data_IF_206967072959
#
_entry.id   IF_206967072959
#
_cell.length_a   1.000
_cell.length_b   1.000
_cell.length_c   1.000
_cell.angle_alpha   90.00
_cell.angle_beta   90.00
_cell.angle_gamma   90.00
#
_symmetry.space_group_name_H-M   'P 1'
#
loop_
_entity.id
_entity.type
_entity.pdbx_description
1 polymer ?
#
# COMPACT_ATOMS: atom_id res chain seq x y z
N UNK A 1 -55.38 26.21 0.49
CA UNK A 1 -54.67 24.96 0.01
C UNK A 1 -53.70 25.13 -0.56
N UNK A 2 -52.39 26.02 -0.76
CA UNK A 2 -51.12 26.18 -0.80
C UNK A 2 -50.39 25.26 0.21
N UNK A 3 -50.88 25.54 1.69
CA UNK A 3 -49.97 25.00 3.03
C UNK A 3 -49.89 23.10 2.80
N UNK A 4 -51.14 23.07 2.45
CA UNK A 4 -51.80 21.51 2.49
C UNK A 4 -50.79 20.80 1.23
N UNK A 5 -50.78 21.24 0.07
CA UNK A 5 -50.49 20.98 -1.02
C UNK A 5 -48.31 20.81 -0.24
N UNK A 6 -48.24 21.91 -0.25
CA UNK A 6 -46.51 21.67 0.54
C UNK A 6 -46.66 20.97 1.70
N UNK A 7 -47.28 20.27 2.41
CA UNK A 7 -47.13 19.40 3.16
C UNK A 7 -47.05 17.98 3.12
N UNK A 8 -47.78 17.45 1.49
CA UNK A 8 -47.62 16.36 0.80
C UNK A 8 -46.69 16.04 0.48
N UNK A 9 -46.06 17.51 -0.41
CA UNK A 9 -44.70 16.81 -1.12
C UNK A 9 -43.50 16.76 0.07
N UNK A 10 -43.69 17.17 0.68
CA UNK A 10 -42.83 17.61 1.86
C UNK A 10 -42.46 15.76 2.30
N UNK A 11 -44.03 15.43 2.79
CA UNK A 11 -44.38 14.22 3.05
C UNK A 11 -43.71 13.14 2.38
N UNK A 12 -44.39 13.00 0.80
CA UNK A 12 -44.04 11.95 0.42
C UNK A 12 -42.33 11.92 0.14
N UNK A 13 -41.73 13.46 -0.19
CA UNK A 13 -39.95 13.21 -0.45
C UNK A 13 -39.47 12.49 1.18
N UNK A 14 -39.75 12.66 2.49
CA UNK A 14 -39.13 12.39 3.45
C UNK A 14 -39.51 11.24 3.07
N UNK A 15 -40.65 10.06 2.95
CA UNK A 15 -41.30 8.74 3.00
C UNK A 15 -39.77 8.22 1.55
N UNK A 16 -39.64 8.92 0.15
CA UNK A 16 -38.98 8.14 -0.87
C UNK A 16 -37.98 8.22 0.08
N UNK A 17 -37.38 9.17 0.85
CA UNK A 17 -35.72 9.30 1.41
C UNK A 17 -35.56 8.03 2.06
N UNK A 18 -36.15 8.02 3.27
CA UNK A 18 -36.17 6.71 3.96
C UNK A 18 -36.72 5.30 3.46
N UNK A 19 -37.43 5.35 2.15
CA UNK A 19 -37.88 4.16 1.73
C UNK A 19 -36.41 3.58 1.05
N UNK A 20 -35.89 4.70 0.39
CA UNK A 20 -34.35 4.77 -0.58
C UNK A 20 -33.08 4.30 0.55
N UNK A 21 -33.43 4.49 2.11
CA UNK A 21 -32.42 4.16 3.29
C UNK A 21 -32.77 2.76 3.28
N UNK A 22 -34.02 2.44 3.68
CA UNK A 22 -34.07 0.91 3.83
C UNK A 22 -33.34 0.16 2.84
N UNK A 23 -33.48 0.51 1.75
CA UNK A 23 -33.11 -0.51 0.02
C UNK A 23 -31.58 -0.23 0.56
N UNK A 24 -31.07 0.45 0.84
CA UNK A 24 -28.95 0.84 0.93
C UNK A 24 -29.46 0.01 2.30
N UNK A 25 -29.55 -0.46 3.27
CA UNK A 25 -29.95 -0.90 4.46
C UNK A 25 -29.30 -2.59 4.01
N UNK A 26 -30.82 -3.10 2.86
CA UNK A 26 -30.96 -4.16 2.55
C UNK A 26 -29.68 -4.76 1.86
N UNK A 27 -28.83 -3.36 0.85
CA UNK A 27 -27.89 -3.69 0.08
C UNK A 27 -27.10 -3.50 1.15
N UNK A 28 -26.49 -3.25 2.37
CA UNK A 28 -25.31 -2.68 3.15
C UNK A 28 -25.47 -4.50 4.01
N UNK A 29 -26.39 -4.96 4.41
CA UNK A 29 -26.53 -6.02 5.00
C UNK A 29 -26.25 -7.56 3.95
N UNK A 30 -25.92 -7.30 2.76
CA UNK A 30 -25.68 -7.92 1.33
C UNK A 30 -23.99 -8.35 1.70
N UNK A 31 -23.46 -7.12 1.68
CA UNK A 31 -22.52 -6.14 1.00
C UNK A 31 -21.04 -5.94 1.69
N UNK A 32 -21.37 -5.53 2.65
CA UNK A 32 -20.99 -5.22 3.95
C UNK A 32 -19.96 -6.32 4.53
N UNK A 33 -18.92 -5.91 4.40
CA UNK A 33 -17.63 -6.89 4.51
C UNK A 33 -17.38 -7.53 6.15
N UNK A 34 -17.95 -6.71 7.00
CA UNK A 34 -17.96 -7.03 8.40
C UNK A 34 -19.59 -7.06 8.91
N UNK A 35 -19.76 -8.16 10.08
CA UNK A 35 -21.53 -7.99 10.42
C UNK A 35 -21.67 -6.86 11.20
N UNK A 36 -20.35 -6.14 12.07
CA UNK A 36 -20.55 -4.70 12.37
C UNK A 36 -20.62 -3.65 11.99
N UNK A 37 -19.80 -3.44 10.67
CA UNK A 37 -20.10 -2.77 9.77
C UNK A 37 -21.49 -2.39 9.02
N UNK A 38 -21.91 -4.18 8.38
CA UNK A 38 -23.42 -4.14 8.37
C UNK A 38 -24.36 -3.56 9.06
N UNK A 39 -24.32 -3.97 10.29
CA UNK A 39 -25.15 -3.11 11.48
C UNK A 39 -25.29 -1.87 11.59
N UNK A 40 -23.73 -1.14 11.48
CA UNK A 40 -23.57 -0.01 11.93
C UNK A 40 -24.13 0.88 10.39
N UNK A 41 -23.70 0.56 9.31
CA UNK A 41 -24.82 1.08 8.29
C UNK A 41 -26.30 0.77 7.81
N UNK A 42 -26.32 -0.30 8.39
CA UNK A 42 -28.37 -0.22 8.12
C UNK A 42 -29.02 0.52 9.39
N UNK A 43 -28.29 0.58 10.51
CA UNK A 43 -29.02 1.39 11.12
C UNK A 43 -28.65 3.05 11.44
N UNK A 44 -27.82 3.42 10.26
CA UNK A 44 -27.60 4.84 10.14
C UNK A 44 -28.41 5.10 8.61
N UNK A 45 -28.48 4.21 8.03
CA UNK A 45 -29.32 4.42 6.40
C UNK A 45 -31.13 4.47 6.81
N UNK A 46 -31.11 3.91 7.99
CA UNK A 46 -32.67 3.91 8.29
C UNK A 46 -32.98 5.19 9.29
N UNK A 47 -32.37 5.33 10.26
CA UNK A 47 -32.31 6.09 11.10
C UNK A 47 -31.36 7.71 10.39
N UNK A 48 -30.66 8.00 9.42
CA UNK A 48 -30.57 9.42 8.79
C UNK A 48 -30.06 9.18 7.81
N UNK A 49 -31.10 8.71 6.74
CA UNK A 49 -30.40 8.38 5.14
C UNK A 49 -30.39 9.68 4.45
N UNK A 50 -31.03 10.80 4.94
CA UNK A 50 -30.10 11.81 4.41
C UNK A 50 -28.83 12.31 3.79
N UNK A 51 -27.73 11.94 5.04
CA UNK A 51 -26.24 11.36 5.82
C UNK A 51 -25.70 10.43 5.04
N UNK A 52 -26.52 9.62 5.78
CA UNK A 52 -25.73 7.87 5.55
C UNK A 52 -26.25 7.71 4.00
N UNK A 53 -26.81 7.76 3.23
CA UNK A 53 -26.42 7.54 1.53
C UNK A 53 -25.33 7.93 1.15
N UNK A 54 -24.99 9.32 0.89
CA UNK A 54 -23.67 9.46 -0.03
C UNK A 54 -22.68 9.10 1.14
N UNK A 55 -22.56 9.03 2.43
CA UNK A 55 -21.88 8.78 2.67
C UNK A 55 -21.50 6.87 2.67
N UNK A 56 -22.49 6.07 2.63
CA UNK A 56 -22.33 4.84 2.26
C UNK A 56 -21.97 4.63 0.86
N UNK A 57 -22.20 5.23 -0.09
CA UNK A 57 -21.55 5.34 -2.04
C UNK A 57 -20.44 5.86 -1.89
N UNK A 58 -19.42 6.33 -0.25
CA UNK A 58 -17.97 6.08 -0.66
C UNK A 58 -17.64 5.32 -0.09
N UNK A 59 -17.80 5.18 1.36
CA UNK A 59 -17.40 4.35 2.24
C UNK A 59 -17.96 2.62 2.45
N UNK A 60 -19.44 2.55 1.98
CA UNK A 60 -19.52 1.24 2.07
C UNK A 60 -19.32 -0.16 1.41
N UNK A 61 -18.39 0.62 -0.07
CA UNK A 61 -18.20 -0.60 -0.55
C UNK A 61 -17.05 -1.17 -0.32
N UNK A 62 -17.02 -2.62 0.10
CA UNK A 62 -15.45 -3.11 0.24
C UNK A 62 -14.91 -4.05 -0.68
N UNK A 63 -15.48 -3.90 -2.35
CA UNK A 63 -14.43 -4.16 -3.64
C UNK A 63 -14.54 -3.16 -4.50
N UNK A 64 -13.14 -3.00 -5.19
CA UNK A 64 -13.22 -2.60 -6.33
C UNK A 64 -13.84 -3.07 -7.44
N UNK A 65 -14.85 -2.87 -8.28
CA UNK A 65 -15.44 -3.87 -8.98
C UNK A 65 -15.18 -3.71 -10.29
N UNK A 66 -14.60 -2.36 -10.81
CA UNK A 66 -14.25 -2.23 -11.90
C UNK A 66 -12.84 -2.61 -12.37
N UNK A 67 -11.93 -2.14 -11.63
CA UNK A 67 -10.84 -2.87 -11.43
C UNK A 67 -10.78 -4.55 -11.78
N UNK A 68 -11.78 -4.94 -10.54
CA UNK A 68 -12.09 -6.53 -10.82
C UNK A 68 -12.58 -6.80 -12.28
N UNK A 69 -13.07 -5.82 -12.67
CA UNK A 69 -14.07 -6.51 -14.46
C UNK A 69 -12.82 -6.50 -15.40
N UNK A 70 -12.12 -4.68 -14.89
CA UNK A 70 -11.50 -4.83 -16.49
C UNK A 70 -9.90 -6.19 -15.97
N UNK A 71 -9.55 -6.76 -15.18
CA UNK A 71 -8.24 -7.35 -14.73
C UNK A 71 -9.31 -9.12 -14.93
N UNK A 72 -10.71 -9.12 -15.20
CA UNK A 72 -11.50 -10.57 -14.90
C UNK A 72 -11.96 -10.68 -16.67
N UNK A 73 -11.01 -11.26 -17.15
CA UNK A 73 -11.62 -12.21 -18.52
C UNK A 73 -10.35 -13.55 -19.27
N UNK A 74 -11.40 -14.94 -18.97
CA UNK A 74 -10.50 -15.34 -19.78
C UNK A 74 -10.13 -15.39 -20.92
N UNK A 75 -9.37 -15.60 -21.65
CA UNK A 75 -8.92 -14.98 -23.31
C UNK A 75 -8.74 -13.29 -23.24
N UNK A 76 -8.73 -12.55 -22.33
CA UNK A 76 -8.36 -10.85 -22.48
C UNK A 76 -7.20 -10.42 -23.10
N UNK A 77 -5.95 -9.79 -23.54
CA UNK A 77 -5.18 -9.80 -24.02
C UNK A 77 -3.69 -9.55 -22.89
N UNK A 78 -4.74 -8.81 -21.82
CA UNK A 78 -4.40 -8.54 -20.42
C UNK A 78 -4.02 -10.35 -19.79
N UNK A 79 -4.59 -10.55 -19.80
CA UNK A 79 -4.49 -12.35 -19.73
C UNK A 79 -3.64 -13.37 -20.26
N UNK A 80 -3.50 -12.57 -21.46
CA UNK A 80 -2.23 -13.28 -22.56
C UNK A 80 -0.54 -13.49 -22.15
N UNK A 81 -0.69 -11.80 -21.75
CA UNK A 81 0.62 -11.09 -21.44
C UNK A 81 0.48 -11.62 -19.98
N UNK A 82 -0.35 -11.89 -18.95
CA UNK A 82 0.05 -12.45 -17.86
C UNK A 82 0.51 -13.98 -17.55
N UNK A 83 -0.24 -15.19 -18.63
CA UNK A 83 0.27 -16.10 -18.96
C UNK A 83 1.63 -16.18 -19.43
N UNK A 84 1.99 -15.49 -20.98
CA UNK A 84 3.35 -15.34 -21.40
C UNK A 84 4.27 -14.98 -20.24
N UNK A 85 3.95 -14.26 -19.63
CA UNK A 85 5.60 -13.15 -18.42
C UNK A 85 5.60 -14.93 -17.60
N UNK A 86 4.46 -15.07 -16.82
CA UNK A 86 4.52 -15.85 -15.80
C UNK A 86 5.56 -17.42 -16.43
N UNK A 87 5.01 -17.84 -17.74
CA UNK A 87 5.55 -19.01 -18.78
C UNK A 87 7.28 -18.81 -18.10
N UNK A 88 7.60 -17.24 -18.71
CA UNK A 88 8.86 -16.88 -18.72
C UNK A 88 9.61 -17.21 -17.26
N UNK A 89 8.70 -16.93 -16.13
CA UNK A 89 9.61 -17.38 -14.98
C UNK A 89 9.96 -18.47 -14.59
N UNK A 90 9.04 -19.54 -15.75
CA UNK A 90 9.40 -20.84 -15.43
C UNK A 90 10.85 -21.29 -14.92
N UNK A 91 12.12 -20.94 -15.66
CA UNK A 91 13.57 -21.29 -14.96
C UNK A 91 13.94 -20.72 -13.42
N UNK A 92 13.33 -19.59 -13.33
CA UNK A 92 13.46 -19.04 -12.30
C UNK A 92 13.31 -19.05 -10.91
N UNK A 93 11.98 -19.87 -11.14
CA UNK A 93 11.09 -20.48 -9.73
C UNK A 93 12.20 -20.81 -8.46
N UNK A 94 11.84 -20.36 -7.66
CA UNK A 94 12.34 -20.69 -6.29
C UNK A 94 11.71 -21.92 -5.74
N UNK A 95 12.48 -22.96 -5.28
CA UNK A 95 11.43 -24.15 -4.78
C UNK A 95 11.79 -23.59 -3.25
N UNK A 96 10.32 -23.46 -2.55
CA UNK A 96 9.67 -22.66 -1.31
C UNK A 96 9.60 -23.99 -0.55
N UNK A 97 9.25 -23.77 0.61
CA UNK A 97 8.85 -24.91 1.75
C UNK A 97 8.06 -24.53 2.40
N UNK A 98 6.76 -25.47 2.29
CA UNK A 98 5.46 -25.26 2.50
C UNK A 98 5.16 -24.24 3.75
N UNK A 99 6.03 -24.24 4.80
CA UNK A 99 6.16 -23.59 5.86
C UNK A 99 6.77 -22.31 6.09
N UNK A 100 7.82 -21.77 4.49
CA UNK A 100 8.22 -20.60 4.56
C UNK A 100 7.38 -19.42 4.57
N UNK A 101 7.50 -18.33 4.89
CA UNK A 101 7.31 -17.04 4.92
C UNK A 101 6.88 -16.95 3.27
N UNK A 102 7.46 -16.98 2.32
CA UNK A 102 7.27 -16.97 0.95
C UNK A 102 6.22 -18.57 0.45
N UNK A 103 5.54 -19.02 -0.68
CA UNK A 103 4.79 -20.20 -0.90
C UNK A 103 3.76 -20.44 -0.46
N UNK A 104 2.79 -18.71 -0.58
CA UNK A 104 1.44 -18.78 -0.68
C UNK A 104 1.32 -19.55 -2.31
N UNK A 105 -0.23 -20.59 -2.23
CA UNK A 105 -0.68 -21.32 -3.51
C UNK A 105 -0.90 -19.86 -4.66
N UNK A 106 -0.77 -20.35 -5.66
CA UNK A 106 -0.71 -19.59 -7.13
C UNK A 106 -2.24 -19.19 -7.61
N UNK A 107 -3.46 -19.27 -6.82
CA UNK A 107 -5.14 -19.11 -7.02
C UNK A 107 -5.36 -17.75 -7.28
N UNK A 108 -4.47 -16.70 -7.23
CA UNK A 108 -5.15 -15.13 -7.76
C UNK A 108 -3.51 -14.38 -8.19
N UNK A 109 -4.12 -13.40 -9.15
CA UNK A 109 -2.90 -12.75 -9.84
C UNK A 109 -2.47 -11.64 -9.07
N UNK A 110 -2.49 -11.46 -7.41
CA UNK A 110 -2.15 -10.81 -6.39
C UNK A 110 -0.48 -11.54 -6.36
N UNK A 111 -0.26 -12.79 -6.43
CA UNK A 111 0.74 -13.72 -6.29
C UNK A 111 1.35 -14.24 -7.20
N UNK A 112 2.68 -13.42 -7.57
CA UNK A 112 3.98 -13.65 -8.54
C UNK A 112 4.73 -15.11 -7.74
N UNK A 113 4.65 -16.15 -8.62
CA UNK A 113 5.69 -16.84 -8.25
C UNK A 113 7.26 -16.28 -7.52
N UNK A 114 7.59 -17.01 -6.32
CA UNK A 114 8.87 -16.99 -6.07
C UNK A 114 10.51 -17.36 -6.94
N UNK A 115 10.70 -15.94 -7.20
CA UNK A 115 12.05 -16.66 -8.20
C UNK A 115 13.22 -16.43 -7.42
N UNK A 116 14.10 -17.21 -8.04
CA UNK A 116 15.68 -16.69 -7.69
C UNK A 116 16.61 -16.11 -8.71
N UNK A 117 18.03 -15.90 -8.45
CA UNK A 117 18.38 -15.24 -9.18
C UNK A 117 18.18 -13.84 -9.27
N UNK A 118 18.02 -13.17 -8.18
CA UNK A 118 17.59 -11.93 -8.23
C UNK A 118 18.76 -11.11 -6.87
N UNK A 119 19.33 -10.09 -7.47
CA UNK A 119 20.00 -8.81 -6.44
C UNK A 119 19.29 -7.98 -6.21
N UNK A 120 19.57 -7.94 -4.62
CA UNK A 120 18.45 -7.00 -3.94
C UNK A 120 18.78 -6.05 -3.24
N UNK A 121 19.27 -4.89 -3.25
CA UNK A 121 20.26 -3.55 -3.00
C UNK A 121 18.77 -2.91 -1.42
N UNK A 122 19.07 -2.87 -0.09
CA UNK A 122 19.04 -2.00 0.60
C UNK A 122 19.07 -0.21 0.49
N UNK A 123 17.97 0.51 0.68
CA UNK A 123 18.46 1.82 0.44
C UNK A 123 17.81 2.57 1.62
N UNK A 124 18.34 3.11 2.34
CA UNK A 124 17.87 3.73 3.62
C UNK A 124 17.82 5.30 3.26
N UNK A 125 16.41 5.95 3.88
CA UNK A 125 16.35 7.19 3.80
C UNK A 125 16.40 7.48 2.38
N UNK A 126 16.33 8.78 2.09
CA UNK A 126 15.74 10.04 0.43
C UNK A 126 17.68 10.10 0.11
N UNK A 127 18.18 9.79 0.74
CA UNK A 127 19.99 9.70 1.24
C UNK A 127 19.91 9.10 -0.13
N UNK A 128 19.68 7.26 0.04
CA UNK A 128 20.57 6.76 -0.85
C UNK A 128 19.30 6.47 -1.93
N UNK A 129 18.17 6.97 -1.47
CA UNK A 129 17.05 6.54 -2.75
C UNK A 129 16.94 7.24 -3.79
N UNK A 130 16.92 8.54 -3.52
CA UNK A 130 16.76 9.61 -4.38
C UNK A 130 17.74 9.58 -5.70
N UNK A 131 19.06 9.45 -5.30
CA UNK A 131 19.88 9.39 -6.13
C UNK A 131 20.33 8.03 -6.98
N UNK A 132 19.56 6.95 -6.72
CA UNK A 132 19.21 5.71 -7.22
C UNK A 132 18.38 6.00 -8.21
N UNK A 133 17.08 6.48 -7.58
CA UNK A 133 15.94 6.72 -8.88
C UNK A 133 16.24 7.42 -10.03
N UNK A 134 17.29 8.86 -9.59
CA UNK A 134 17.88 10.07 -10.61
C UNK A 134 19.02 9.08 -11.42
N UNK A 135 19.84 8.34 -10.95
CA UNK A 135 20.60 7.58 -11.43
C UNK A 135 19.93 6.70 -12.59
N UNK A 136 18.63 5.65 -12.12
CA UNK A 136 18.30 4.92 -12.90
C UNK A 136 17.16 5.45 -14.21
N UNK A 137 16.78 6.65 -13.85
CA UNK A 137 16.17 7.77 -15.15
C UNK A 137 17.62 7.91 -16.43
N UNK A 138 18.40 8.27 -15.17
CA UNK A 138 19.82 8.39 -16.66
C UNK A 138 19.80 7.55 -17.49
N UNK A 139 19.72 6.44 -16.90
CA UNK A 139 20.38 5.10 -17.19
C UNK A 139 19.92 4.49 -18.43
N UNK A 140 18.16 5.01 -18.55
CA UNK A 140 17.13 4.07 -19.07
C UNK A 140 17.53 4.59 -20.95
N UNK A 141 17.58 3.06 -21.28
CA UNK A 141 18.20 3.15 -22.72
C UNK A 141 16.69 2.46 -23.63
N UNK A 142 15.42 2.52 -23.10
CA UNK A 142 14.25 1.22 -24.53
C UNK A 142 13.22 2.31 -23.01
N UNK A 143 12.66 2.12 -21.91
CA UNK A 143 11.67 2.76 -21.23
C UNK A 143 11.76 2.75 -19.85
N UNK A 144 10.96 3.76 -19.60
CA UNK A 144 10.59 3.72 -17.93
C UNK A 144 9.09 3.52 -17.28
N UNK A 145 8.97 2.97 -16.56
CA UNK A 145 7.55 2.95 -16.03
C UNK A 145 7.78 3.58 -14.14
N UNK A 146 7.25 4.64 -14.50
CA UNK A 146 6.78 5.58 -13.17
C UNK A 146 5.90 5.31 -12.49
N UNK A 147 5.48 4.81 -11.02
CA UNK A 147 4.40 5.32 -10.38
C UNK A 147 4.58 5.48 -8.93
N UNK A 148 4.02 6.51 -8.72
CA UNK A 148 3.94 7.46 -7.15
C UNK A 148 2.64 7.62 -6.71
N UNK A 149 2.19 7.30 -5.25
CA UNK A 149 1.19 8.01 -4.60
C UNK A 149 1.09 9.45 -4.87
N UNK A 150 1.79 9.99 -4.02
CA UNK A 150 2.09 11.16 -3.92
C UNK A 150 3.71 11.85 -5.06
N UNK A 151 3.49 13.25 -5.58
CA UNK A 151 4.74 13.70 -6.18
C UNK A 151 4.37 15.11 -5.73
N UNK A 152 4.97 16.15 -5.41
CA UNK A 152 5.50 16.90 -5.07
C UNK A 152 5.75 18.34 -6.48
N UNK A 153 5.36 19.48 -6.66
CA UNK A 153 5.81 20.80 -7.07
C UNK A 153 6.86 21.45 -6.77
N UNK A 154 7.90 20.95 -5.92
CA UNK A 154 9.32 21.31 -5.53
C UNK A 154 10.18 21.24 -6.23
N UNK A 155 11.19 21.63 -5.43
CA UNK A 155 12.61 21.34 -6.07
C UNK A 155 13.10 20.14 -6.47
N UNK A 156 12.80 18.90 -5.60
CA UNK A 156 12.71 17.34 -5.89
C UNK A 156 11.92 16.62 -7.31
N UNK A 157 11.00 17.59 -7.19
CA UNK A 157 9.46 16.71 -8.08
C UNK A 157 9.80 17.57 -9.11
N UNK A 158 10.78 18.29 -9.19
CA UNK A 158 10.73 19.23 -10.49
C UNK A 158 11.77 18.68 -11.34
N UNK A 159 13.08 18.26 -10.35
CA UNK A 159 14.37 18.07 -10.79
C UNK A 159 14.17 16.16 -11.30
N UNK A 160 13.41 15.91 -10.52
CA UNK A 160 12.84 14.13 -11.03
C UNK A 160 12.12 13.86 -12.29
N UNK A 161 11.10 15.22 -12.46
CA UNK A 161 10.24 15.49 -13.91
C UNK A 161 11.41 16.21 -15.10
N UNK A 162 12.13 17.16 -14.41
CA UNK A 162 13.22 16.82 -15.74
C UNK A 162 13.96 16.02 -16.53
N UNK A 163 14.77 15.13 -15.43
CA UNK A 163 15.42 13.52 -15.87
C UNK A 163 14.20 13.16 -16.87
N UNK A 164 13.14 12.59 -16.23
CA UNK A 164 12.65 12.16 -17.10
C UNK A 164 12.21 12.89 -18.74
N UNK A 165 11.55 13.83 -18.51
CA UNK A 165 11.87 14.82 -19.58
C UNK A 165 12.81 14.86 -20.76
N UNK A 166 14.02 15.10 -20.06
CA UNK A 166 15.44 15.03 -21.16
C UNK A 166 15.60 13.79 -21.81
N UNK A 167 15.03 12.09 -20.92
CA UNK A 167 15.09 10.49 -21.20
C UNK A 167 13.84 10.25 -22.67
N UNK A 168 12.88 11.36 -22.41
CA UNK A 168 11.64 11.10 -22.97
C UNK A 168 12.03 11.95 -24.35
N UNK A 169 12.63 12.89 -24.14
CA UNK A 169 13.25 13.62 -25.76
C UNK A 169 14.50 12.52 -25.95
N UNK A 170 14.99 11.72 -25.40
CA UNK A 170 16.34 11.12 -26.10
C UNK A 170 15.62 9.62 -26.73
N UNK A 171 14.45 9.75 -27.06
CA UNK A 171 13.61 8.27 -27.35
C UNK A 171 12.88 7.00 -26.61
N UNK A 172 13.09 7.59 -25.05
CA UNK A 172 12.91 6.61 -24.06
C UNK A 172 11.16 6.88 -23.90
N UNK A 173 10.70 5.43 -24.43
CA UNK A 173 9.21 5.69 -23.42
C UNK A 173 8.89 5.96 -22.07
N UNK A 174 8.22 7.01 -22.00
CA UNK A 174 7.99 7.39 -20.32
C UNK A 174 6.92 7.11 -20.24
N UNK A 175 6.43 5.80 -19.32
CA UNK A 175 4.80 5.77 -18.61
C UNK A 175 4.82 6.40 -17.34
N UNK A 176 3.88 7.57 -16.87
CA UNK A 176 4.10 7.57 -15.75
C UNK A 176 2.43 8.00 -15.09
N UNK A 177 2.40 7.13 -14.04
CA UNK A 177 0.97 7.00 -13.13
C UNK A 177 1.03 7.70 -11.91
N UNK A 178 0.39 8.22 -11.40
CA UNK A 178 0.42 8.71 -9.99
C UNK A 178 -1.65 8.81 -9.94
N UNK A 179 -1.31 8.57 -8.43
CA UNK A 179 -2.59 8.79 -8.20
C UNK A 179 -2.85 9.87 -7.65
N UNK A 180 -4.67 10.20 -7.95
CA UNK A 180 -5.48 11.53 -8.22
C UNK A 180 -5.86 11.79 -6.76
N UNK A 181 -5.72 11.31 -6.17
CA UNK A 181 -5.99 12.21 -4.48
C UNK A 181 -4.65 11.98 -4.07
N UNK A 182 -3.09 11.63 -3.96
CA UNK A 182 -2.33 11.62 -3.16
C UNK A 182 -1.49 12.91 -3.91
N UNK A 183 -1.66 13.36 -5.36
CA UNK A 183 -1.45 14.41 -6.41
C UNK A 183 -2.39 15.52 -6.35
N UNK A 184 -3.22 15.68 -5.89
CA UNK A 184 -4.38 16.72 -5.59
C UNK A 184 -4.01 18.24 -5.98
N UNK A 185 -2.74 18.37 -5.40
CA UNK A 185 -2.21 19.68 -5.31
C UNK A 185 -1.12 19.94 -6.88
N UNK A 186 -1.28 18.92 -7.39
CA UNK A 186 -0.20 19.34 -8.81
C UNK A 186 -1.34 20.08 -9.50
N UNK A 187 -0.75 20.74 -10.30
CA UNK A 187 -1.65 21.53 -11.49
C UNK A 187 -1.05 21.07 -12.80
N UNK A 188 -1.96 20.91 -13.98
CA UNK A 188 -2.22 19.88 -14.71
C UNK A 188 -0.28 21.07 -15.54
N UNK A 189 -0.02 21.69 -15.89
CA UNK A 189 1.21 22.73 -16.02
C UNK A 189 2.27 21.59 -15.52
N UNK A 190 2.31 21.19 -13.96
CA UNK A 190 3.50 20.29 -13.90
C UNK A 190 3.53 19.30 -14.49
N UNK A 191 3.18 18.59 -15.21
CA UNK A 191 3.46 17.39 -16.30
C UNK A 191 3.64 18.24 -17.49
N UNK A 192 3.32 19.49 -18.29
CA UNK A 192 3.27 19.86 -19.48
C UNK A 192 4.35 19.63 -20.27
N UNK A 193 5.88 19.82 -19.95
CA UNK A 193 6.67 19.48 -20.64
C UNK A 193 7.12 18.22 -20.72
N UNK A 194 7.16 16.97 -19.92
CA UNK A 194 7.24 15.93 -19.76
C UNK A 194 6.06 15.18 -20.82
N UNK A 195 5.08 15.76 -21.42
CA UNK A 195 3.93 15.22 -21.97
C UNK A 195 4.44 15.97 -23.00
N UNK A 196 4.46 17.05 -23.53
CA UNK A 196 5.54 17.61 -24.85
C UNK A 196 6.32 16.98 -25.34
N UNK A 197 7.56 16.25 -24.67
CA UNK A 197 8.63 15.44 -24.56
C UNK A 197 8.12 14.17 -25.54
N UNK A 198 6.58 13.91 -25.29
CA UNK A 198 6.32 12.85 -25.98
C UNK A 198 6.10 11.69 -24.99
N UNK A 199 6.29 11.99 -23.47
CA UNK A 199 5.89 10.52 -22.24
C UNK A 199 4.18 10.69 -22.35
N UNK A 200 4.01 9.48 -21.98
CA UNK A 200 2.83 9.26 -21.22
C UNK A 200 2.33 9.14 -19.85
N UNK A 201 1.70 10.35 -19.85
CA UNK A 201 1.27 10.78 -17.99
C UNK A 201 -0.60 10.42 -17.85
N UNK A 202 -0.76 9.56 -17.22
CA UNK A 202 -2.24 9.44 -16.53
C UNK A 202 -2.19 9.62 -15.05
N UNK A 203 -3.62 9.70 -14.44
CA UNK A 203 -3.78 9.32 -13.42
C UNK A 203 -4.71 8.23 -13.27
N UNK A 204 -4.15 7.47 -12.03
CA UNK A 204 -5.13 6.56 -11.79
C UNK A 204 -6.26 6.92 -11.17
N UNK A 205 -7.52 6.99 -11.86
CA UNK A 205 -8.71 7.14 -10.83
C UNK A 205 -9.63 6.17 -11.02
N UNK A 206 -10.04 5.93 -9.72
CA UNK A 206 -10.62 5.09 -9.13
C UNK A 206 -12.13 5.34 -9.41
N UNK A 207 -12.58 6.64 -9.80
CA UNK A 207 -14.14 6.81 -10.06
C UNK A 207 -14.02 6.83 -11.43
N UNK A 208 -12.97 6.25 -12.61
CA UNK A 208 -13.28 5.94 -13.78
C UNK A 208 -14.72 5.39 -14.17
N UNK A 209 -15.69 5.42 -15.06
CA UNK A 209 -16.69 4.88 -15.49
C UNK A 209 -17.94 4.66 -14.82
N UNK A 210 -19.19 4.68 -14.96
CA UNK A 210 -20.55 5.09 -14.32
C UNK A 210 -20.62 4.39 -13.02
N UNK A 211 -20.37 2.96 -13.05
CA UNK A 211 -20.20 2.29 -11.42
C UNK A 211 -19.33 2.30 -10.64
N UNK A 212 -18.20 3.24 -11.22
CA UNK A 212 -17.30 3.79 -10.10
C UNK A 212 -17.28 4.95 -9.37
N UNK A 213 -18.35 5.76 -9.64
CA UNK A 213 -18.35 7.46 -9.57
C UNK A 213 -18.37 7.77 -8.41
N UNK A 214 -18.48 7.27 -7.22
CA UNK A 214 -18.00 7.42 -5.95
C UNK A 214 -17.34 6.13 -5.55
N UNK A 215 -16.58 5.87 -6.00
CA UNK A 215 -14.92 5.08 -5.06
C UNK A 215 -14.11 5.82 -4.71
N UNK A 216 -14.37 6.79 -4.00
CA UNK A 216 -13.40 7.75 -3.73
C UNK A 216 -12.47 7.20 -2.29
N UNK A 217 -12.55 6.37 -1.90
CA UNK A 217 -11.88 5.75 -0.97
C UNK A 217 -11.06 4.73 -1.27
N UNK A 218 -10.53 3.74 -2.49
CA UNK A 218 -9.55 3.24 -2.85
C UNK A 218 -8.19 4.22 -2.85
N UNK A 219 -7.36 3.69 -3.14
CA UNK A 219 -5.98 4.68 -3.74
C UNK A 219 -4.42 3.74 -3.93
N UNK A 220 -4.11 4.36 -5.13
CA UNK A 220 -2.85 3.66 -5.26
C UNK A 220 -1.66 3.92 -4.83
N UNK A 221 -1.82 2.90 -3.54
CA UNK A 221 -0.37 3.20 -2.80
C UNK A 221 0.95 2.64 -3.12
N UNK A 222 0.87 2.36 -4.21
CA UNK A 222 2.29 1.32 -5.15
C UNK A 222 3.06 2.54 -5.13
N UNK A 223 4.20 2.31 -5.10
CA UNK A 223 5.72 3.27 -5.16
C UNK A 223 6.77 2.64 -6.17
N UNK A 224 7.07 2.45 -7.16
CA UNK A 224 8.01 2.30 -8.34
C UNK A 224 8.76 2.79 -9.77
N UNK A 225 9.58 2.88 -9.57
CA UNK A 225 10.54 3.13 -10.92
C UNK A 225 10.88 2.07 -11.57
N UNK A 226 10.81 1.71 -12.83
CA UNK A 226 11.71 0.61 -13.34
C UNK A 226 11.85 1.16 -14.51
N UNK A 227 13.31 0.57 -14.92
CA UNK A 227 13.60 0.62 -16.04
C UNK A 227 13.95 -0.40 -17.21
N UNK A 228 13.79 -0.56 -18.20
CA UNK A 228 14.54 -0.88 -19.25
C UNK A 228 14.04 -2.98 -19.08
N UNK A 229 12.70 -3.05 -18.24
CA UNK A 229 12.85 -4.59 -17.57
C UNK A 229 14.01 -4.77 -16.84
N UNK A 230 14.89 -4.06 -16.62
CA UNK A 230 16.30 -4.68 -16.16
C UNK A 230 16.60 -3.89 -14.57
N UNK A 231 16.02 -2.94 -14.31
CA UNK A 231 16.06 -2.47 -12.82
C UNK A 231 15.05 -1.86 -12.38
N UNK A 232 14.54 -2.30 -10.82
CA UNK A 232 13.03 -1.76 -10.35
C UNK A 232 13.81 -1.30 -9.32
N UNK A 233 13.09 0.14 -8.62
CA UNK A 233 13.12 0.55 -7.07
C UNK A 233 11.78 0.18 -7.16
N UNK A 234 11.82 0.34 -5.35
CA UNK A 234 10.20 0.26 -4.67
C UNK A 234 10.31 0.65 -3.29
N UNK A 235 9.23 0.92 -2.92
CA UNK A 235 9.67 1.26 -0.96
C UNK A 235 8.62 1.92 -0.40
N UNK A 236 8.83 2.63 0.68
CA UNK A 236 8.12 3.53 1.19
C UNK A 236 7.77 4.89 0.74
N UNK A 237 9.20 5.24 0.20
CA UNK A 237 9.10 6.84 -0.56
C UNK A 237 8.63 7.29 -1.66
N UNK A 238 7.87 8.88 -1.63
CA UNK A 238 7.31 9.29 -2.06
C UNK A 238 8.14 10.18 -2.90
N UNK A 239 7.57 11.18 -4.05
CA UNK A 239 8.48 12.36 -4.65
C UNK A 239 8.43 13.75 -3.87
N UNK A 240 9.10 14.38 -3.23
CA UNK A 240 9.40 15.18 -2.96
C UNK A 240 10.52 15.66 -1.51
N UNK A 241 10.45 17.27 -1.40
CA UNK A 241 12.08 17.53 -0.67
C UNK A 241 11.28 16.92 1.05
N UNK A 242 10.09 16.50 1.39
CA UNK A 242 9.63 16.17 2.90
C UNK A 242 10.26 14.61 2.87
N UNK A 243 9.97 13.91 1.83
CA UNK A 243 10.95 12.72 2.19
C UNK A 243 12.36 12.10 2.02
N UNK A 244 13.24 13.36 2.01
CA UNK A 244 14.27 13.61 1.93
C UNK A 244 15.15 14.16 2.97
N UNK A 245 14.06 14.41 3.75
CA UNK A 245 14.31 15.20 5.42
C UNK A 245 14.34 16.87 5.41
N UNK A 246 13.98 17.54 4.09
CA UNK A 246 14.60 18.41 3.99
C UNK A 246 13.50 19.59 4.45
N UNK A 247 12.04 18.72 4.83
CA UNK A 247 11.15 19.65 5.25
C UNK A 247 11.00 19.59 6.88
N UNK A 248 11.09 21.09 7.86
CA UNK A 248 11.47 21.75 8.98
C UNK A 248 10.15 20.86 9.59
N UNK A 249 8.62 20.71 9.42
CA UNK A 249 7.83 19.83 9.97
C UNK A 249 8.24 18.60 10.38
N UNK A 250 8.80 18.07 9.60
CA UNK A 250 8.72 16.75 9.50
C UNK A 250 10.44 16.41 10.67
N UNK A 251 11.42 17.11 10.00
CA UNK A 251 12.98 16.53 10.27
C UNK A 251 13.28 15.69 9.59
N UNK A 252 13.97 14.85 10.28
CA UNK A 252 14.35 13.51 9.37
C UNK A 252 13.40 12.70 9.40
N UNK A 253 13.42 12.10 7.57
CA UNK A 253 12.19 11.58 7.42
C UNK A 253 13.34 10.22 7.36
N UNK A 254 12.46 9.13 8.02
CA UNK A 254 13.03 7.64 8.37
C UNK A 254 12.36 7.29 7.51
N UNK A 255 12.71 6.64 6.02
CA UNK A 255 11.63 5.52 5.41
C UNK A 255 13.06 4.52 4.69
N UNK A 256 12.50 3.58 3.67
CA UNK A 256 13.39 2.25 3.26
C UNK A 256 12.75 1.79 1.99
N UNK A 257 13.22 2.27 1.14
CA UNK A 257 13.29 1.65 -0.22
C UNK A 257 14.11 0.08 -0.40
N UNK A 258 13.79 -0.40 -1.46
CA UNK A 258 15.33 -1.28 -2.37
C UNK A 258 15.38 -0.97 -3.94
N UNK A 259 16.47 -1.32 -4.29
CA UNK A 259 16.96 -1.62 -5.61
C UNK A 259 16.55 -2.91 -6.00
N UNK A 260 16.21 -3.53 -7.07
CA UNK A 260 16.20 -5.14 -7.61
C UNK A 260 16.52 -4.89 -8.64
N UNK A 261 17.19 -5.77 -8.98
CA UNK A 261 17.48 -6.95 -10.65
C UNK A 261 17.45 -8.07 -10.59
N UNK A 262 17.05 -8.51 -11.63
CA UNK A 262 17.22 -10.00 -12.12
C UNK A 262 15.41 -10.22 -12.41
N UNK A 263 15.31 -11.77 -12.42
CA UNK A 263 13.81 -11.83 -12.30
C UNK A 263 12.78 -11.16 -12.02
N UNK A 264 13.01 -10.91 -10.48
CA UNK A 264 11.93 -10.48 -9.82
C UNK A 264 11.14 -9.11 -10.60
N UNK A 265 12.32 -8.57 -11.41
CA UNK A 265 12.13 -6.57 -12.13
C UNK A 265 10.82 -7.66 -13.13
N UNK A 266 10.62 -8.44 -13.76
CA UNK A 266 9.13 -8.52 -14.88
C UNK A 266 8.15 -8.63 -13.62
N UNK A 267 8.28 -9.25 -12.59
CA UNK A 267 7.19 -9.72 -11.38
C UNK A 267 6.91 -8.25 -10.70
N UNK A 268 7.88 -7.24 -10.60
CA UNK A 268 7.43 -5.62 -10.26
C UNK A 268 6.88 -5.07 -11.56
N UNK A 269 7.10 -5.60 -12.88
CA UNK A 269 6.37 -4.66 -14.30
C UNK A 269 5.09 -5.25 -14.06
N UNK A 270 4.60 -5.86 -13.86
CA UNK A 270 3.04 -6.81 -14.28
C UNK A 270 2.17 -5.81 -13.30
N UNK A 271 2.22 -5.61 -12.27
CA UNK A 271 1.18 -4.84 -11.04
C UNK A 271 1.27 -3.09 -12.05
N UNK A 272 2.22 -2.63 -12.78
CA UNK A 272 2.31 -1.27 -13.23
C UNK A 272 1.30 -1.73 -14.65
N UNK A 273 1.49 -2.85 -15.41
CA UNK A 273 0.67 -3.05 -16.60
C UNK A 273 -0.59 -3.00 -16.40
N UNK A 274 -0.98 -3.69 -15.34
CA UNK A 274 -2.30 -4.10 -14.99
C UNK A 274 -2.89 -2.85 -14.73
N UNK A 275 -2.13 -1.87 -13.76
CA UNK A 275 -2.94 -0.29 -12.97
C UNK A 275 -2.47 0.28 -14.80
N UNK A 276 -1.80 0.42 -15.24
CA UNK A 276 -1.86 1.24 -16.57
C UNK A 276 -3.12 0.76 -17.39
N UNK A 277 -3.16 -0.54 -17.96
CA UNK A 277 -4.45 -0.77 -18.48
C UNK A 277 -5.95 -0.65 -17.55
N UNK A 278 -5.88 -0.26 -16.50
CA UNK A 278 -6.91 0.26 -15.45
C UNK A 278 -7.31 1.67 -16.70
N UNK A 279 -6.10 2.26 -16.21
CA UNK A 279 -6.27 4.11 -15.95
C UNK A 279 -6.41 4.11 -17.92
N UNK A 280 -6.03 3.40 -18.71
CA UNK A 280 -6.17 3.59 -20.46
C UNK A 280 -7.18 3.09 -21.24
N UNK A 281 -7.01 1.48 -20.92
CA UNK A 281 -7.60 0.67 -21.51
C UNK A 281 -6.16 -0.15 -22.58
N UNK A 282 -5.30 0.37 -22.55
CA UNK A 282 -4.18 0.10 -23.14
C UNK A 282 -3.30 -0.90 -22.60
N UNK A 283 -2.91 -1.60 -23.29
CA UNK A 283 -1.57 -3.08 -22.87
C UNK A 283 -0.61 -2.51 -23.53
N UNK A 284 0.84 -2.19 -22.60
CA UNK A 284 1.95 -1.82 -23.35
C UNK A 284 2.56 -2.85 -23.85
N UNK A 285 3.73 -2.81 -24.77
CA UNK A 285 4.20 -3.78 -25.44
C UNK A 285 5.75 -3.22 -24.83
N UNK A 286 5.83 -4.19 -23.83
CA UNK A 286 7.52 -4.49 -22.77
C UNK A 286 7.81 -5.69 -23.06
N UNK A 287 9.15 -5.24 -22.59
CA UNK A 287 9.78 -6.74 -22.37
C UNK A 287 9.56 -7.84 -20.90
N UNK A 288 9.79 -9.05 -21.79
CA UNK A 288 8.88 -10.16 -20.55
C UNK A 288 9.77 -11.08 -20.46
N UNK A 289 11.11 -11.17 -20.91
CA UNK A 289 12.46 -11.51 -21.01
C UNK A 289 12.93 -11.57 -19.37
N UNK A 290 13.17 -12.70 -18.20
CA UNK A 290 13.44 -12.28 -17.33
C UNK A 290 15.46 -12.48 -17.49
N UNK A 291 16.17 -11.51 -16.75
CA UNK A 291 17.00 -11.74 -16.85
C UNK A 291 18.02 -12.24 -15.39
N UNK A 292 18.87 -12.92 -15.59
CA UNK A 292 19.51 -12.87 -13.71
C UNK A 292 20.58 -12.36 -13.53
N UNK A 293 21.04 -12.03 -12.60
CA UNK A 293 22.19 -11.51 -11.88
C UNK A 293 23.41 -12.38 -11.77
N UNK A 294 24.53 -12.06 -11.99
CA UNK A 294 25.21 -12.90 -11.79
C UNK A 294 26.38 -12.43 -10.12
N UNK A 295 25.67 -11.41 -9.98
CA UNK A 295 26.37 -10.67 -8.55
C UNK A 295 25.85 -11.56 -7.40
N UNK A 296 24.70 -12.25 -7.51
CA UNK A 296 23.63 -12.49 -6.34
C UNK A 296 22.62 -13.60 -6.88
N UNK A 297 22.06 -14.59 -5.94
CA UNK A 297 20.79 -14.92 -6.45
C UNK A 297 19.90 -15.61 -4.87
N UNK A 298 19.83 -14.14 -4.44
CA UNK A 298 18.65 -14.02 -3.61
C UNK A 298 17.55 -14.37 -4.31
N UNK A 299 16.26 -15.17 -3.03
CA UNK A 299 15.15 -15.33 -3.59
C UNK A 299 14.00 -13.99 -3.23
N UNK A 300 13.39 -14.04 -4.38
CA UNK A 300 12.32 -12.85 -3.65
C UNK A 300 10.90 -12.90 -4.53
N UNK A 301 9.69 -12.54 -3.58
CA UNK A 301 8.85 -12.50 -4.20
C UNK A 301 8.16 -11.06 -4.45
N UNK A 302 7.09 -11.08 -5.42
CA UNK A 302 6.32 -10.04 -5.39
C UNK A 302 5.64 -9.63 -4.74
N UNK A 303 4.59 -8.89 -3.58
CA UNK A 303 3.58 -9.04 -3.46
C UNK A 303 3.36 -7.91 -4.13
N UNK A 304 1.79 -8.08 -4.96
CA UNK A 304 1.09 -6.84 -5.44
C UNK A 304 -0.37 -6.70 -4.85
N UNK A 305 -1.03 -6.07 -4.06
CA UNK A 305 -2.36 -6.28 -3.66
C UNK A 305 -3.24 -5.71 -3.50
N UNK A 306 -4.44 -5.66 -3.85
CA UNK A 306 -5.64 -4.35 -3.68
C UNK A 306 -7.11 -4.67 -3.66
N UNK A 307 -7.92 -3.87 -3.74
CA UNK A 307 -9.04 -4.37 -3.06
C UNK A 307 -10.35 -4.90 -4.14
N UNK A 308 -9.39 -5.18 -5.56
CA UNK A 308 -9.87 -5.81 -6.43
C UNK A 308 -9.96 -7.42 -6.00
N UNK A 309 -8.78 -8.10 -5.38
CA UNK A 309 -8.56 -9.55 -5.30
C UNK A 309 -9.83 -10.14 -4.53
N UNK A 310 -10.30 -11.12 -4.87
CA UNK A 310 -10.84 -12.19 -4.53
C UNK A 310 -10.87 -12.38 -2.85
N UNK A 311 -9.67 -13.22 -2.41
CA UNK A 311 -8.93 -13.16 -1.21
C UNK A 311 -8.12 -11.60 -0.57
N UNK A 312 -8.42 -11.36 1.05
CA UNK A 312 -7.06 -10.43 1.29
C UNK A 312 -6.03 -10.46 1.26
N UNK A 313 -5.50 -10.94 0.25
CA UNK A 313 -4.33 -11.37 -0.19
C UNK A 313 -3.13 -10.58 0.91
N UNK A 314 -3.24 -9.40 1.04
CA UNK A 314 -2.35 -8.85 1.50
C UNK A 314 -2.63 -9.27 3.19
N UNK A 315 -3.32 -9.47 4.12
CA UNK A 315 -3.85 -9.86 5.52
C UNK A 315 -3.47 -11.20 5.33
N UNK A 316 -3.50 -12.17 5.04
CA UNK A 316 -2.87 -13.60 4.51
C UNK A 316 -1.68 -13.56 4.16
N UNK A 317 -1.09 -12.30 3.77
CA UNK A 317 0.10 -12.60 3.80
C UNK A 317 0.98 -12.54 5.29
N UNK A 318 0.40 -11.03 5.65
CA UNK A 318 0.89 -10.82 7.13
C UNK A 318 0.69 -11.81 7.84
N UNK A 319 -0.88 -12.56 7.86
CA UNK A 319 -0.73 -13.72 8.63
C UNK A 319 0.18 -14.71 8.43
N UNK A 320 0.68 -15.23 7.18
CA UNK A 320 1.66 -15.99 6.70
C UNK A 320 2.67 -15.81 7.42
N UNK A 321 3.66 -14.24 7.40
CA UNK A 321 4.90 -13.80 7.91
C UNK A 321 4.56 -14.32 9.26
N UNK A 322 3.32 -14.25 9.64
CA UNK A 322 3.78 -13.56 11.63
C UNK A 322 3.83 -15.21 11.63
N UNK A 323 2.98 -16.23 11.53
CA UNK A 323 2.79 -17.03 12.11
C UNK A 323 4.15 -18.16 11.60
N UNK A 324 4.85 -17.91 10.28
CA UNK A 324 6.15 -18.24 10.17
C UNK A 324 7.87 -18.21 11.12
N UNK A 325 7.12 -16.73 11.87
CA UNK A 325 7.93 -16.64 12.98
C UNK A 325 8.63 -17.38 13.72
N UNK A 326 9.89 -17.87 14.04
CA UNK A 326 9.85 -18.68 15.50
C UNK A 326 10.65 -18.09 15.87
N UNK A 327 12.08 -17.10 15.90
CA UNK A 327 12.79 -16.28 17.00
C UNK A 327 12.30 -15.00 16.87
N UNK A 328 12.47 -14.12 16.39
CA UNK A 328 11.70 -12.76 16.40
C UNK A 328 11.42 -12.33 15.23
N UNK A 329 10.30 -11.27 15.25
CA UNK A 329 9.74 -10.73 14.33
C UNK A 329 9.15 -9.06 14.82
N UNK A 330 10.05 -8.47 13.76
CA UNK A 330 9.89 -6.87 14.26
C UNK A 330 9.39 -5.81 12.71
N UNK A 331 8.86 -5.46 13.14
CA UNK A 331 7.84 -4.46 12.07
C UNK A 331 8.11 -3.27 12.85
N UNK A 332 7.98 -2.39 11.48
CA UNK A 332 8.32 -1.28 11.73
C UNK A 332 6.90 -0.35 10.42
N UNK A 333 6.31 0.41 10.89
CA UNK A 333 5.10 1.01 10.44
C UNK A 333 4.94 2.70 10.90
N UNK A 334 4.30 3.65 9.84
CA UNK A 334 4.01 4.92 10.19
C UNK A 334 2.45 4.54 10.62
N UNK A 335 1.98 3.63 10.15
CA UNK A 335 0.28 3.76 11.36
C UNK A 335 0.47 2.20 11.44
N UNK A 336 -0.61 1.78 12.68
CA UNK A 336 -0.70 0.51 13.15
C UNK A 336 -2.44 0.49 13.54
N UNK A 337 -2.96 -0.23 13.00
CA UNK A 337 -4.63 -0.29 12.95
C UNK A 337 -4.57 -1.62 12.41
N UNK A 338 -4.49 -2.91 12.37
CA UNK A 338 -4.42 -3.80 11.85
C UNK A 338 -5.38 -4.22 11.98
N UNK A 339 -6.00 -5.45 11.44
CA UNK A 339 -7.39 -6.04 11.53
C UNK A 339 -7.11 -7.17 12.51
N UNK A 340 -8.25 -7.17 13.30
CA UNK A 340 -8.37 -8.59 13.91
C UNK A 340 -7.56 -9.95 13.86
N UNK A 341 -7.38 -10.17 12.81
CA UNK A 341 -6.89 -11.85 12.57
C UNK A 341 -5.29 -11.30 12.57
N UNK A 342 -4.47 -10.47 11.87
CA UNK A 342 -3.32 -9.74 12.38
C UNK A 342 -2.76 -9.40 13.72
N UNK A 343 -3.41 -8.92 14.27
CA UNK A 343 -3.26 -8.75 15.95
C UNK A 343 -3.35 -10.13 16.48
N UNK A 344 -4.75 -10.87 16.45
CA UNK A 344 -4.55 -12.13 17.25
C UNK A 344 -3.07 -12.64 16.81
N UNK A 345 -2.83 -12.44 15.33
CA UNK A 345 -1.56 -13.49 15.15
C UNK A 345 -0.39 -12.81 15.69
N UNK A 346 -0.02 -11.58 15.61
CA UNK A 346 1.01 -10.99 16.61
C UNK A 346 0.93 -11.75 18.34
N UNK A 347 -0.03 -11.80 18.89
CA UNK A 347 -0.31 -11.57 20.24
C UNK A 347 0.17 -13.16 20.42
N UNK A 348 -0.53 -14.13 19.43
CA UNK A 348 -0.23 -15.25 19.38
C UNK A 348 0.93 -15.76 19.22
N UNK A 349 1.95 -15.26 18.32
CA UNK A 349 3.54 -15.22 17.72
C UNK A 349 4.18 -15.01 19.69
N UNK A 350 3.76 -13.67 20.16
CA UNK A 350 4.26 -13.00 21.30
C UNK A 350 3.93 -14.32 21.99
N UNK A 351 3.31 -14.85 22.39
CA UNK A 351 2.94 -16.10 23.62
C UNK A 351 3.36 -17.26 23.21
N UNK A 352 4.00 -17.83 21.98
CA UNK A 352 5.21 -18.56 21.66
C UNK A 352 6.21 -18.06 21.91
N UNK A 353 6.65 -17.36 22.44
CA UNK A 353 7.95 -16.99 22.92
C UNK A 353 8.74 -16.00 21.28
N UNK A 354 7.89 -15.44 20.07
CA UNK A 354 8.92 -14.64 19.37
C UNK A 354 9.07 -13.92 20.07
N UNK A 355 10.24 -13.02 19.72
CA UNK A 355 10.69 -11.71 20.15
C UNK A 355 9.67 -10.61 19.05
N UNK A 356 8.64 -10.25 19.48
CA UNK A 356 7.99 -9.39 18.60
C UNK A 356 8.24 -7.79 18.82
N UNK A 357 8.44 -7.07 18.08
CA UNK A 357 8.81 -5.48 18.42
C UNK A 357 7.98 -4.86 17.14
N UNK A 358 7.16 -3.69 17.59
CA UNK A 358 6.22 -2.71 17.01
C UNK A 358 7.44 -1.34 16.84
N UNK A 359 7.54 -0.39 15.92
CA UNK A 359 8.07 0.60 15.88
C UNK A 359 7.34 1.41 15.37
N UNK A 360 6.57 2.43 15.33
CA UNK A 360 5.85 3.62 14.88
C UNK A 360 6.46 4.83 15.22
N UNK A 361 5.57 5.53 14.53
CA UNK A 361 6.72 7.31 14.76
C UNK A 361 6.08 7.87 16.39
N UNK A 362 6.63 8.96 16.28
CA UNK A 362 6.29 9.13 17.93
C UNK A 362 5.55 10.23 17.58
N UNK A 363 5.71 11.20 16.42
CA UNK A 363 4.58 12.51 15.98
C UNK A 363 4.03 11.80 15.30
N UNK A 364 2.74 12.19 15.14
CA UNK A 364 1.86 12.32 13.82
C UNK A 364 1.55 12.91 12.30
N UNK A 365 1.74 12.98 11.51
CA UNK A 365 2.04 13.29 10.29
C UNK A 365 0.12 13.00 9.99
N UNK A 366 -0.68 12.08 10.19
CA UNK A 366 -2.00 12.09 10.82
C UNK A 366 -2.59 11.67 12.10
N UNK A 367 -3.89 12.61 12.66
CA UNK A 367 -4.52 12.79 13.85
C UNK A 367 -5.18 11.06 14.12
N UNK A 368 -5.30 11.03 13.14
CA UNK A 368 -6.54 9.91 13.14
C UNK A 368 -6.18 8.65 13.32
N UNK A 369 -5.21 8.33 12.35
CA UNK A 369 -4.58 6.62 12.54
C UNK A 369 -3.52 6.43 14.09
N UNK A 370 -2.97 7.89 14.02
CA UNK A 370 -2.25 8.16 15.07
C UNK A 370 -2.73 8.01 16.68
N UNK A 371 -3.83 8.29 16.72
CA UNK A 371 -4.63 8.21 17.93
C UNK A 371 -5.44 6.90 17.95
N UNK A 372 -5.80 6.45 16.82
CA UNK A 372 -6.20 4.63 16.80
C UNK A 372 -4.92 3.76 17.37
N UNK A 373 -3.55 4.05 17.14
CA UNK A 373 -3.06 2.80 17.75
C UNK A 373 -2.57 2.90 18.72
N UNK A 374 -3.17 4.36 19.41
CA UNK A 374 -2.76 3.87 21.19
C UNK A 374 -4.10 2.69 22.09
N UNK A 375 -5.19 2.17 21.27
CA UNK A 375 -5.95 1.51 21.25
C UNK A 375 -5.93 -0.05 21.50
N UNK A 376 -4.49 -0.22 20.62
CA UNK A 376 -3.97 -1.40 20.97
C UNK A 376 -2.69 -1.47 21.61
N UNK A 377 -2.50 -0.53 22.74
CA UNK A 377 -1.90 -0.65 23.37
C UNK A 377 -1.63 -1.81 24.70
N UNK A 378 -3.04 -1.83 25.23
CA UNK A 378 -3.51 -2.95 26.64
C UNK A 378 -3.17 -4.11 25.72
N UNK A 379 -3.95 -4.69 24.42
CA UNK A 379 -3.82 -5.73 23.96
C UNK A 379 -2.22 -6.37 23.64
N UNK A 380 -1.40 -5.36 23.16
CA UNK A 380 0.26 -5.50 22.78
C UNK A 380 0.56 -6.07 24.19
N UNK A 381 1.01 -4.93 24.91
CA UNK A 381 1.82 -5.01 26.20
C UNK A 381 1.00 -6.40 26.91
N UNK A 382 -0.01 -7.04 26.80
CA UNK A 382 -0.97 -8.03 27.52
C UNK A 382 -0.12 -9.66 26.96
N UNK A 383 -0.07 -9.28 25.55
CA UNK A 383 0.73 -10.55 25.10
C UNK A 383 2.39 -10.62 25.16
N UNK A 384 3.15 -9.26 25.55
CA UNK A 384 4.47 -9.45 26.12
C UNK A 384 5.15 -8.52 24.88
N UNK A 385 4.36 -8.30 24.02
CA UNK A 385 4.77 -6.95 22.65
C UNK A 385 5.54 -6.02 23.10
N UNK A 386 6.59 -5.72 22.40
CA UNK A 386 7.25 -4.34 22.72
C UNK A 386 7.10 -3.36 21.45
N UNK A 387 6.22 -2.59 22.33
CA UNK A 387 6.37 -0.80 21.60
C UNK A 387 7.11 0.12 21.70
N UNK A 388 7.36 0.42 20.62
CA UNK A 388 8.46 1.39 20.29
C UNK A 388 7.94 2.82 19.71
N UNK A 389 8.93 3.88 20.11
CA UNK A 389 7.98 4.98 19.64
C UNK A 389 9.41 5.77 18.81
N UNK A 390 9.78 6.50 17.70
CA UNK A 390 11.14 6.54 16.98
C UNK A 390 10.71 7.89 17.13
N UNK A 391 11.96 8.68 17.85
CA UNK A 391 11.94 9.87 18.42
C UNK A 391 13.06 10.71 17.52
N UNK A 392 13.61 10.06 16.83
CA UNK A 392 14.90 11.23 15.78
C UNK A 392 14.61 11.55 14.77
N UNK A 393 13.08 11.83 14.61
CA UNK A 393 12.39 12.64 13.34
C UNK A 393 11.07 11.79 12.44
N UNK A 394 10.38 11.50 11.77
CA UNK A 394 9.40 10.87 11.14
C UNK A 394 9.72 9.54 10.91
N UNK A 395 8.78 9.06 11.64
CA UNK A 395 9.02 7.04 11.12
C UNK A 395 7.99 6.97 9.99
N UNK A 396 8.27 6.66 8.89
CA UNK A 396 7.42 6.16 7.61
C UNK A 396 7.46 4.90 7.02
N UNK A 397 8.81 4.23 7.34
CA UNK A 397 9.05 3.27 7.14
C UNK A 397 7.99 1.98 6.96
N UNK A 398 8.12 0.93 5.90
CA UNK A 398 7.67 -0.20 5.87
C UNK A 398 8.03 -1.42 5.84
N UNK A 399 8.30 -2.07 7.09
CA UNK A 399 9.59 -3.05 6.71
C UNK A 399 9.10 -4.29 7.99
N UNK A 400 8.94 -5.77 7.33
CA UNK A 400 8.99 -6.47 8.00
C UNK A 400 10.03 -7.58 8.28
N UNK A 401 10.76 -7.79 9.32
CA UNK A 401 11.81 -8.65 9.60
C UNK A 401 11.21 -10.00 10.14
N UNK A 402 11.54 -11.12 9.67
CA UNK A 402 10.84 -12.67 10.41
C UNK A 402 12.32 -13.27 10.17
N UNK A 403 12.64 -13.68 11.73
CA UNK A 403 13.90 -14.50 12.06
C UNK A 403 15.07 -13.99 11.45
N UNK A 404 16.53 -14.67 10.64
CA UNK A 404 17.44 -14.26 10.22
C UNK A 404 17.30 -14.36 8.98
N UNK A 405 16.29 -14.96 8.09
CA UNK A 405 16.31 -15.18 6.85
C UNK A 405 15.43 -14.56 5.51
N UNK A 406 14.74 -13.62 6.27
CA UNK A 406 13.36 -12.95 5.55
C UNK A 406 13.01 -12.03 5.71
N UNK A 407 12.94 -10.61 5.13
CA UNK A 407 12.34 -9.17 5.04
C UNK A 407 11.66 -9.02 3.97
N UNK A 408 10.71 -8.19 4.13
CA UNK A 408 9.53 -7.26 3.43
C UNK A 408 9.94 -5.83 3.54
N UNK A 409 9.88 -5.81 2.22
CA UNK A 409 10.21 -4.18 2.44
C UNK A 409 9.23 -3.50 0.65
N UNK A 410 8.22 -2.25 1.29
CA UNK A 410 7.80 -1.77 0.28
C UNK A 410 6.68 -0.71 0.55
N UNK A 411 5.32 -0.83 0.42
CA UNK A 411 4.65 0.13 0.65
C UNK A 411 3.43 -0.05 1.43
N UNK A 412 3.10 -1.21 2.28
CA UNK A 412 2.60 -1.59 2.87
C UNK A 412 2.25 -1.24 4.36
N UNK A 413 2.01 -0.87 5.12
CA UNK A 413 1.65 0.05 6.38
C UNK A 413 0.73 -1.18 6.82
N UNK A 414 0.93 -1.47 8.24
CA UNK A 414 0.11 -2.49 9.01
C UNK A 414 -1.09 -1.47 9.93
N UNK A 415 -1.73 -1.35 8.50
CA UNK A 415 -3.32 -0.90 8.73
C UNK A 415 -4.56 -1.53 7.94
N UNK A 416 -5.69 -1.59 8.31
CA UNK A 416 -6.72 -1.72 7.34
C UNK A 416 -6.95 -1.45 6.29
N UNK A 417 -6.46 0.09 5.61
CA UNK A 417 -6.40 0.97 4.41
C UNK A 417 -5.28 -0.38 3.96
N UNK A 418 -4.27 -0.45 4.01
CA UNK A 418 -3.49 -1.38 2.99
C UNK A 418 -3.92 -2.34 3.00
N UNK A 419 -4.20 -2.88 3.95
CA UNK A 419 -4.54 -4.55 4.05
C UNK A 419 -6.09 -4.59 3.07
N UNK A 420 -6.97 -3.80 3.35
CA UNK A 420 -8.17 -3.93 2.20
C UNK A 420 -8.19 -2.93 1.35
N UNK A 421 -8.10 -1.58 1.24
CA UNK A 421 -8.53 -0.60 0.29
C UNK A 421 -7.64 -0.22 -0.24
N UNK A 422 -6.41 -0.09 -0.42
CA UNK A 422 -4.93 0.12 -0.86
C UNK A 422 -4.68 -0.88 -2.06
N UNK A 423 -4.36 -0.63 -3.10
CA UNK A 423 -3.29 -0.84 -4.18
C UNK A 423 -2.12 -1.04 -3.34
N UNK A 424 -1.51 -1.68 -3.12
CA UNK A 424 -0.11 -1.34 -1.96
C UNK A 424 1.23 -2.88 -3.35
N UNK A 425 2.29 -2.38 -3.04
CA UNK A 425 3.46 -3.16 -3.57
C UNK A 425 4.58 -3.62 -2.90
N UNK A 426 5.17 -4.74 -2.32
CA UNK A 426 5.90 -4.78 -1.81
C UNK A 426 6.84 -6.23 -1.61
N UNK A 427 8.41 -6.24 -2.07
CA UNK A 427 9.62 -7.23 -2.30
C UNK A 427 9.40 -8.04 -0.75
N UNK A 428 9.22 -9.03 -1.18
CA UNK A 428 9.30 -10.15 0.00
C UNK A 428 10.97 -10.77 -0.45
N UNK A 429 11.81 -10.72 0.32
CA UNK A 429 12.56 -11.72 0.00
C UNK A 429 13.47 -12.55 1.04
N UNK A 430 13.84 -13.45 1.01
CA UNK A 430 14.31 -14.62 1.57
C UNK A 430 15.75 -15.12 1.25
N UNK A 431 16.94 -14.19 1.83
CA UNK A 431 17.70 -14.39 2.13
C UNK A 431 18.55 -13.45 3.41
N UNK A 432 19.48 -14.41 3.83
CA UNK A 432 20.10 -14.30 5.36
C UNK A 432 20.84 -13.04 5.46
N UNK A 433 21.70 -12.74 4.15
CA UNK A 433 22.72 -11.12 4.03
C UNK A 433 21.67 -10.05 3.81
N UNK A 434 20.39 -10.37 3.19
CA UNK A 434 19.58 -9.14 2.89
C UNK A 434 18.91 -8.82 4.16
N UNK A 435 18.31 -10.48 4.87
CA UNK A 435 17.69 -10.10 6.55
C UNK A 435 18.44 -9.61 7.75
N UNK A 436 19.82 -10.04 7.53
CA UNK A 436 21.25 -9.44 8.44
C UNK A 436 20.83 -7.85 7.99
N UNK A 437 21.32 -7.12 6.73
CA UNK A 437 21.10 -5.98 6.45
C UNK A 437 20.12 -4.94 6.96
N UNK A 438 19.00 -5.76 6.56
CA UNK A 438 17.88 -4.97 7.46
C UNK A 438 17.36 -5.19 9.48
N UNK A 439 18.13 -6.31 10.08
CA UNK A 439 18.55 -6.11 11.27
C UNK A 439 18.87 -5.01 11.81
N UNK A 440 20.41 -4.80 11.07
CA UNK A 440 21.51 -3.98 11.39
C UNK A 440 20.78 -2.57 11.28
N UNK A 441 19.51 -2.40 10.27
CA UNK A 441 18.80 -1.45 10.15
C UNK A 441 17.89 -0.88 11.03
N UNK A 442 17.43 -1.98 11.42
CA UNK A 442 15.99 -1.84 12.70
C UNK A 442 16.92 -1.77 14.07
N UNK A 443 17.96 -2.50 14.26
CA UNK A 443 18.65 -2.00 15.16
C UNK A 443 19.24 -0.71 15.40
N UNK A 444 19.51 0.07 14.55
CA UNK A 444 20.06 1.66 14.59
C UNK A 444 19.04 2.15 15.02
N UNK A 445 17.63 1.73 14.27
CA UNK A 445 16.48 2.74 14.23
C UNK A 445 16.06 2.50 15.94
N UNK A 446 15.69 1.03 16.80
CA UNK A 446 15.56 1.27 17.86
C UNK A 446 16.14 1.93 18.64
N UNK A 447 17.66 2.15 18.93
CA UNK A 447 18.53 2.54 20.11
C UNK A 447 17.93 3.99 19.62
N UNK A 448 17.18 4.67 18.59
CA UNK A 448 16.70 5.92 18.50
C UNK A 448 15.19 6.40 18.98
N UNK A 449 14.40 5.15 19.53
CA UNK A 449 12.67 5.01 20.35
C UNK A 449 13.55 5.37 21.53
N UNK A 450 12.30 5.49 22.01
CA UNK A 450 12.01 4.87 23.68
C UNK A 450 10.50 3.34 23.56
N UNK A 451 11.06 3.16 24.34
CA UNK A 451 10.22 1.84 24.38
C UNK A 451 9.06 2.42 25.03
N UNK A 452 7.56 2.20 24.76
CA UNK A 452 6.07 2.18 25.45
C UNK A 452 6.24 1.34 26.61
N UNK A 453 5.61 2.12 27.86
CA UNK A 453 4.97 1.34 28.43
C UNK A 453 3.66 2.07 28.70
N UNK A 454 2.72 0.49 29.22
CA UNK A 454 1.11 0.59 28.94
C UNK A 454 1.06 1.62 29.54
N UNK A 455 1.45 1.54 31.11
CA UNK A 455 1.17 2.60 32.09
C UNK A 455 1.42 4.20 31.64
N UNK A 456 1.90 4.78 30.40
CA UNK A 456 2.08 5.61 29.69
C UNK A 456 0.49 6.40 29.61
N UNK A 457 -0.11 4.94 28.84
CA UNK A 457 -1.95 4.92 27.85
C UNK A 457 -2.45 4.96 29.45
N UNK A 458 -2.88 4.29 30.06
CA UNK A 458 -3.48 4.48 31.23
C UNK A 458 -3.65 5.57 32.11
N UNK A 459 -2.47 6.29 31.97
CA UNK A 459 -2.06 7.84 32.93
C UNK A 459 -3.00 8.95 32.28
N UNK A 460 -3.21 8.85 31.59
CA UNK A 460 -3.95 9.91 30.08
C UNK A 460 -4.92 10.22 30.61
N UNK A 461 -5.69 11.69 30.43
CA UNK A 461 -6.89 11.78 31.33
C UNK A 461 -7.57 11.31 30.06
N UNK A 462 -9.01 11.12 30.34
CA UNK A 462 -10.06 10.48 30.01
C UNK A 462 -10.50 11.23 28.64
N UNK A 463 -10.76 12.29 28.67
CA UNK A 463 -10.83 13.19 27.02
C UNK A 463 -9.66 12.18 26.15
N UNK A 464 -8.25 12.43 26.24
CA UNK A 464 -7.52 11.79 25.37
C UNK A 464 -8.35 9.64 25.47
N UNK A 465 -8.41 9.01 26.20
CA UNK A 465 -9.05 8.04 26.14
C UNK A 465 -10.79 8.09 24.91
N UNK A 466 -10.99 9.33 25.62
CA UNK A 466 -12.49 9.61 24.57
C UNK A 466 -11.82 9.66 22.96
N UNK A 467 -10.63 10.35 22.79
CA UNK A 467 -10.71 10.55 21.35
C UNK A 467 -10.13 9.29 20.82
N UNK A 468 -9.21 8.31 21.31
CA UNK A 468 -8.58 7.35 21.13
C UNK A 468 -9.68 6.28 20.23
N UNK A 469 -10.68 6.24 21.37
CA UNK A 469 -11.97 5.49 20.99
C UNK A 469 -12.83 5.60 20.00
N UNK A 470 -13.25 7.06 19.90
CA UNK A 470 -13.88 7.26 18.77
C UNK A 470 -13.19 7.24 17.34
N UNK A 471 -11.71 7.53 17.06
CA UNK A 471 -11.21 7.11 16.62
C UNK A 471 -10.73 5.53 15.83
N UNK A 472 -10.66 4.92 17.08
CA UNK A 472 -11.01 3.59 16.91
C UNK A 472 -12.45 3.19 16.14
N UNK A 473 -13.17 3.77 16.23
CA UNK A 473 -14.59 3.22 15.19
C UNK A 473 -14.15 3.43 13.88
N UNK A 474 -13.60 4.40 13.57
CA UNK A 474 -13.18 4.58 11.91
C UNK A 474 -11.95 4.03 11.62
N UNK A 475 -11.70 2.82 12.30
CA UNK A 475 -10.20 1.85 11.86
C UNK A 475 -10.62 1.32 10.68
N UNK A 476 -12.09 0.91 10.06
CA UNK A 476 -12.31 0.31 9.04
C UNK A 476 -11.93 0.87 7.48
N UNK A 477 -11.58 2.30 7.62
CA UNK A 477 -11.51 3.34 6.66
C UNK A 477 -10.34 3.84 6.84
N UNK A 478 -9.00 3.95 8.18
CA UNK A 478 -8.19 4.05 7.97
C UNK A 478 -7.03 3.31 7.56
#
# INVERSE_FOLDING_TARGET
MWSADLTRVWSAQIALVHGMGALHAIHAVLKVRSPQGALGWALALVGFPYVAIPLYWIFGRAKFIGYRHARAGSDTPLDQVARSAFAAFSPWRARVAAEAPLGLPRHSLAFFPATRGNSIKLLRDGAETFPALLEAIDRAESYLLVQFFIVRDDRLGREFIQRLTARARAGVRVYFLFDEVGCHKLSRAFFRELRAAGARVEPFRTTRGRGNRFQLNFRNHRKLLLADGKLALTGGLNIGVEYNGEDPRFGRWRDTHVSAKGPAVQALQMPFVEDWHWATGEILTLDWSPISTDASNMTAQVLATGPADELNACSLTFLRLINSARHRLWLASPYFVPDPAVLAALQLAALRGVDVRVMLPNRPDHWLPYLSSFSYYEALAGAGIHLYRYTAGFLHQKVALVDNDFASVGSINVDYRSFHLNFELALLVADSTFAHEVAEMLESDFKRCRRVRFEEYASRPWWFKGAVRIARLLSPVQ
#
